data_IF_615749063212
#
_entry.id   IF_615749063212
#
_cell.length_a   1.000
_cell.length_b   1.000
_cell.length_c   1.000
_cell.angle_alpha   90.00
_cell.angle_beta   90.00
_cell.angle_gamma   90.00
#
_symmetry.space_group_name_H-M   'P 1'
#
loop_
_entity.id
_entity.type
_entity.pdbx_description
1 polymer ?
#
# COMPACT_ATOMS: atom_id res chain seq x y z
N UNK A 1 11.98 -12.95 -12.71
CA UNK A 1 11.36 -11.50 -13.21
C UNK A 1 12.85 -10.79 -13.24
N UNK A 2 11.93 -9.90 -14.31
CA UNK A 2 13.07 -8.53 -14.10
C UNK A 2 13.17 -7.50 -13.63
N UNK A 3 14.19 -6.61 -13.68
CA UNK A 3 14.17 -5.09 -12.81
C UNK A 3 12.96 -4.88 -13.19
N UNK A 4 12.92 -4.10 -14.16
CA UNK A 4 11.55 -3.69 -14.53
C UNK A 4 10.14 -4.04 -14.08
N UNK A 5 10.07 -5.75 -14.48
CA UNK A 5 8.65 -6.06 -13.44
C UNK A 5 8.93 -5.95 -11.68
N UNK A 6 10.17 -6.24 -11.47
CA UNK A 6 10.40 -6.08 -9.74
C UNK A 6 10.27 -4.30 -9.68
N UNK A 7 10.55 -3.65 -10.56
CA UNK A 7 9.94 -2.38 -9.73
C UNK A 7 8.76 -1.93 -9.65
N UNK A 8 7.88 -2.33 -10.96
CA UNK A 8 6.13 -2.48 -10.80
C UNK A 8 5.61 -2.84 -10.02
N UNK A 9 5.76 -4.31 -9.35
CA UNK A 9 5.50 -4.55 -8.39
C UNK A 9 5.37 -3.91 -7.11
N UNK A 10 7.14 -3.47 -6.77
CA UNK A 10 7.59 -2.70 -5.02
C UNK A 10 6.86 -1.61 -5.37
N UNK A 11 6.49 -0.67 -6.48
CA UNK A 11 5.26 0.77 -6.10
C UNK A 11 4.32 -0.20 -5.82
N UNK A 12 3.52 -1.14 -6.33
CA UNK A 12 2.10 -1.52 -6.10
C UNK A 12 2.60 -2.63 -4.65
N UNK A 13 3.64 -2.77 -4.20
CA UNK A 13 4.11 -3.38 -2.94
C UNK A 13 3.40 -2.77 -2.09
N UNK A 14 3.22 -1.97 -1.17
CA UNK A 14 2.01 -1.54 -0.11
C UNK A 14 0.58 -1.65 -0.03
N UNK A 15 0.07 -1.86 -1.09
CA UNK A 15 -1.35 -2.61 -1.73
C UNK A 15 -1.77 -4.41 -1.36
N UNK A 16 -0.29 -4.75 -1.96
CA UNK A 16 -0.47 -6.22 -2.18
C UNK A 16 0.37 -6.82 -1.14
N UNK A 17 0.31 -6.11 0.10
CA UNK A 17 0.07 -7.34 1.43
C UNK A 17 -0.64 -7.86 1.81
N UNK A 18 -2.13 -7.85 1.21
CA UNK A 18 -3.24 -8.26 1.33
C UNK A 18 -4.02 -9.44 0.56
N UNK A 19 -2.53 -9.70 0.21
CA UNK A 19 -2.54 -11.59 -0.09
C UNK A 19 -3.01 -12.09 -1.66
N UNK A 20 -3.60 -11.11 -2.47
CA UNK A 20 -3.88 -10.95 -3.79
C UNK A 20 -2.84 -11.28 -5.00
N UNK A 21 -1.61 -10.85 -4.91
CA UNK A 21 -0.80 -11.19 -5.58
C UNK A 21 0.38 -11.75 -5.19
N UNK A 22 0.79 -13.19 -5.51
CA UNK A 22 1.28 -14.21 -6.12
C UNK A 22 2.39 -13.19 -6.12
N UNK A 23 3.78 -12.93 -4.82
CA UNK A 23 5.11 -12.18 -4.73
C UNK A 23 5.85 -13.04 -4.72
N UNK A 24 5.91 -14.37 -4.89
CA UNK A 24 6.97 -15.90 -4.51
C UNK A 24 7.83 -15.03 -5.73
N UNK A 25 7.73 -15.02 -6.93
CA UNK A 25 9.00 -14.49 -8.04
C UNK A 25 9.55 -13.25 -7.50
N UNK A 26 9.28 -11.91 -7.17
CA UNK A 26 9.69 -10.94 -6.37
C UNK A 26 10.58 -11.21 -5.45
N UNK A 27 9.96 -11.86 -4.68
CA UNK A 27 10.87 -12.58 -3.12
C UNK A 27 11.94 -13.10 -4.15
N UNK A 28 12.28 -13.99 -4.57
CA UNK A 28 13.45 -14.80 -5.28
C UNK A 28 14.25 -13.48 -5.96
N UNK A 29 13.62 -13.11 -6.77
CA UNK A 29 14.63 -11.61 -7.20
C UNK A 29 15.56 -10.31 -6.47
N UNK A 30 14.22 -10.33 -5.31
CA UNK A 30 15.15 -9.71 -3.93
C UNK A 30 16.46 -10.62 -3.32
N UNK A 31 16.36 -11.47 -3.39
CA UNK A 31 17.34 -12.16 -2.78
C UNK A 31 18.96 -12.03 -3.72
N UNK A 32 18.55 -11.91 -4.73
CA UNK A 32 19.77 -11.53 -5.94
C UNK A 32 19.80 -10.46 -6.42
N UNK A 33 18.80 -9.40 -6.73
CA UNK A 33 19.76 -8.22 -6.79
C UNK A 33 19.52 -7.12 -5.93
N UNK A 34 20.57 -6.32 -5.58
CA UNK A 34 20.69 -5.32 -4.95
C UNK A 34 19.87 -4.38 -4.90
N UNK A 35 20.13 -3.93 -6.22
CA UNK A 35 19.75 -2.45 -6.62
C UNK A 35 17.86 -2.50 -6.33
N UNK A 36 16.98 -3.55 -6.50
CA UNK A 36 15.78 -3.74 -6.20
C UNK A 36 15.82 -3.70 -4.75
N UNK A 37 16.55 -4.22 -4.21
CA UNK A 37 16.57 -4.59 -2.70
C UNK A 37 16.65 -3.04 -1.80
N UNK A 38 17.46 -2.05 -2.59
CA UNK A 38 17.72 -0.69 -2.24
C UNK A 38 16.47 0.20 -2.45
N UNK A 39 15.89 0.08 -4.01
CA UNK A 39 14.30 0.92 -4.40
C UNK A 39 13.55 0.27 -3.10
N UNK A 40 13.06 -1.03 -2.78
CA UNK A 40 12.47 -1.49 -1.69
C UNK A 40 12.71 -0.48 -0.44
N UNK A 41 13.53 -0.86 0.03
CA UNK A 41 14.04 0.02 1.54
C UNK A 41 13.45 1.59 0.83
N UNK A 42 13.92 2.26 0.09
CA UNK A 42 13.59 3.17 -0.36
C UNK A 42 11.80 3.63 -0.20
N UNK A 43 11.28 2.97 -1.22
CA UNK A 43 10.13 2.82 -0.56
C UNK A 43 9.27 2.73 1.05
N UNK A 44 10.08 1.68 1.35
CA UNK A 44 9.86 1.22 2.97
C UNK A 44 9.61 2.64 3.67
N UNK A 45 11.14 3.41 3.42
CA UNK A 45 11.49 4.43 4.98
C UNK A 45 10.33 5.60 4.88
N UNK A 46 9.49 6.17 3.34
CA UNK A 46 9.04 6.68 2.65
C UNK A 46 7.99 6.73 3.39
N UNK A 47 7.35 5.12 3.28
CA UNK A 47 5.96 5.05 4.37
C UNK A 47 5.98 5.00 5.72
N UNK A 48 7.01 4.53 5.89
CA UNK A 48 7.07 5.06 7.62
C UNK A 48 6.93 6.32 7.80
N UNK A 49 8.00 7.12 7.16
CA UNK A 49 7.86 8.75 6.91
C UNK A 49 5.90 8.89 7.18
N UNK A 50 5.05 8.51 6.05
CA UNK A 50 4.09 9.05 5.87
C UNK A 50 3.16 7.96 7.15
N UNK A 51 3.58 7.41 7.41
CA UNK A 51 2.50 6.83 8.81
C UNK A 51 3.35 7.47 10.15
N UNK A 52 3.95 8.39 10.26
CA UNK A 52 4.76 8.64 11.70
C UNK A 52 3.54 10.16 11.36
N UNK A 53 3.11 10.53 10.47
CA UNK A 53 2.32 11.86 10.71
C UNK A 53 1.47 12.17 11.30
N UNK A 54 1.06 13.23 11.90
CA UNK A 54 0.41 13.25 13.05
C UNK A 54 -1.19 13.00 12.58
N UNK A 55 -1.29 12.21 13.40
CA UNK A 55 -3.46 12.13 12.61
C UNK A 55 -4.04 13.03 12.43
N UNK A 56 -4.67 13.31 11.23
CA UNK A 56 -5.64 14.41 10.78
C UNK A 56 -7.04 14.18 12.23
N UNK A 57 -7.14 15.13 12.73
CA UNK A 57 -8.34 14.90 13.28
C UNK A 57 -9.71 15.33 12.04
N UNK A 58 -10.44 14.55 12.11
CA UNK A 58 -11.56 14.68 10.76
C UNK A 58 -12.68 15.74 11.46
N UNK A 59 -13.11 16.52 10.74
CA UNK A 59 -14.24 17.41 11.10
C UNK A 59 -14.92 16.32 11.67
N UNK A 60 -16.04 17.52 13.06
CA UNK A 60 -16.97 16.61 14.05
C UNK A 60 -17.95 16.10 13.38
N UNK A 61 -18.19 16.66 12.02
CA UNK A 61 -19.77 16.29 11.38
C UNK A 61 -19.26 14.99 10.05
N UNK A 62 -17.49 14.25 10.46
CA UNK A 62 -17.38 13.43 9.20
C UNK A 62 -18.05 12.04 9.87
N UNK A 63 -18.24 11.93 10.80
CA UNK A 63 -18.72 10.90 11.33
C UNK A 63 -19.87 10.57 10.74
N UNK A 64 -21.44 11.74 10.89
CA UNK A 64 -22.49 11.43 10.88
C UNK A 64 -22.66 11.09 8.99
N UNK A 65 -21.47 12.42 8.34
CA UNK A 65 -21.56 12.06 6.86
C UNK A 65 -20.91 10.90 6.19
N UNK A 66 -20.23 9.78 6.77
CA UNK A 66 -19.44 8.92 6.52
C UNK A 66 -20.98 7.41 6.82
N UNK A 67 -21.47 7.59 7.44
CA UNK A 67 -22.54 6.76 8.18
C UNK A 67 -24.01 7.07 7.45
N UNK A 68 -23.84 8.02 7.13
CA UNK A 68 -25.23 8.43 6.27
C UNK A 68 -24.78 7.42 4.52
N UNK A 69 -23.54 7.83 4.26
CA UNK A 69 -22.81 7.51 3.00
C UNK A 69 -23.01 5.53 2.93
N UNK A 70 -22.41 5.22 3.99
CA UNK A 70 -22.66 3.87 4.39
C UNK A 70 -23.98 3.07 4.22
N UNK A 71 -24.94 3.83 5.07
CA UNK A 71 -26.40 3.26 5.32
C UNK A 71 -26.49 3.71 3.49
N UNK A 72 -26.68 3.89 2.91
CA UNK A 72 -27.00 4.68 1.60
C UNK A 72 -26.68 3.47 0.51
N UNK A 73 -25.16 3.25 0.41
CA UNK A 73 -24.65 2.01 -0.05
C UNK A 73 -25.39 0.63 0.36
N UNK A 74 -25.47 0.32 1.45
CA UNK A 74 -25.95 -1.06 1.94
C UNK A 74 -27.38 -0.86 1.56
N UNK A 75 -27.96 0.44 0.97
CA UNK A 75 -29.51 -0.27 0.47
C UNK A 75 -29.74 -0.40 -0.60
N UNK A 76 -28.48 0.26 -1.56
CA UNK A 76 -28.66 -0.69 -2.96
C UNK A 76 -28.04 -1.63 -3.34
N UNK A 77 -27.38 -2.23 -2.77
CA UNK A 77 -27.25 -3.98 -2.06
C UNK A 77 -28.19 -4.77 -1.66
#
# INVERSE_FOLDING_TARGET
MNCIEARVLLAAYRELKNGEVDIAELDVHLEECSSCRQVLAGYSFIGEQVRSLPPLEPSPHMHTKLMKALTVEHTQF
#
